data_IF_326822480515
#
_entry.id   IF_326822480515
#
_cell.length_a   1.000
_cell.length_b   1.000
_cell.length_c   1.000
_cell.angle_alpha   90.00
_cell.angle_beta   90.00
_cell.angle_gamma   90.00
#
_symmetry.space_group_name_H-M   'P 1'
#
loop_
_entity.id
_entity.type
_entity.pdbx_description
1 polymer ?
#
# COMPACT_ATOMS: atom_id res chain seq x y z
N UNK A 1 65.16 -76.84 -52.76
CA UNK A 1 63.81 -75.66 -53.22
C UNK A 1 62.52 -76.69 -52.49
N UNK A 2 63.10 -77.92 -52.09
CA UNK A 2 61.60 -78.89 -51.44
C UNK A 2 60.44 -78.58 -50.24
N UNK A 3 61.60 -78.28 -49.28
CA UNK A 3 61.47 -77.37 -47.73
C UNK A 3 60.56 -76.20 -47.74
N UNK A 4 60.47 -75.56 -49.06
CA UNK A 4 59.59 -74.45 -48.87
C UNK A 4 58.18 -74.65 -49.75
N UNK A 5 58.93 -75.74 -50.45
CA UNK A 5 57.20 -76.14 -51.16
C UNK A 5 56.09 -77.40 -49.98
N UNK A 6 56.82 -77.88 -48.85
CA UNK A 6 56.16 -78.57 -47.81
C UNK A 6 55.45 -77.49 -46.88
N UNK A 7 56.04 -76.82 -47.08
CA UNK A 7 55.54 -75.47 -45.84
C UNK A 7 54.18 -74.84 -46.69
N UNK A 8 54.30 -74.48 -47.82
CA UNK A 8 53.19 -74.06 -49.33
C UNK A 8 52.14 -74.90 -48.95
N UNK A 9 52.18 -76.76 -48.54
CA UNK A 9 51.12 -77.20 -49.15
C UNK A 9 50.18 -77.60 -47.41
N UNK A 10 50.93 -77.35 -46.78
CA UNK A 10 50.55 -77.70 -45.11
C UNK A 10 49.67 -76.40 -44.83
N UNK A 11 48.81 -76.75 -43.28
CA UNK A 11 48.17 -75.75 -42.76
C UNK A 11 48.86 -75.39 -42.13
N UNK A 12 49.24 -73.34 -42.02
CA UNK A 12 50.21 -72.70 -41.09
C UNK A 12 49.45 -73.11 -40.00
N UNK A 13 48.29 -72.87 -39.80
CA UNK A 13 47.67 -73.03 -38.44
C UNK A 13 46.74 -73.92 -37.83
N UNK A 14 46.60 -74.84 -36.90
CA UNK A 14 45.42 -75.87 -35.96
C UNK A 14 45.02 -76.06 -34.98
N UNK A 15 43.62 -75.64 -34.66
CA UNK A 15 43.38 -75.27 -33.23
C UNK A 15 41.48 -76.02 -32.95
N UNK A 16 41.86 -76.74 -31.99
CA UNK A 16 40.30 -77.12 -31.22
C UNK A 16 39.42 -76.36 -31.44
N UNK A 17 38.04 -76.77 -31.95
CA UNK A 17 36.64 -75.84 -31.97
C UNK A 17 36.55 -74.79 -31.03
N UNK A 18 36.40 -75.69 -29.56
CA UNK A 18 36.03 -74.76 -28.71
C UNK A 18 37.20 -73.95 -28.28
N UNK A 19 38.71 -73.88 -28.10
CA UNK A 19 39.64 -72.90 -27.70
C UNK A 19 39.67 -72.03 -28.75
N UNK A 20 39.33 -72.21 -30.09
CA UNK A 20 39.66 -70.91 -31.82
C UNK A 20 37.84 -70.12 -31.00
N UNK A 21 37.02 -70.87 -30.31
CA UNK A 21 36.08 -70.01 -30.38
C UNK A 21 35.78 -69.40 -29.14
N UNK A 22 36.21 -70.16 -28.28
CA UNK A 22 36.78 -68.78 -26.76
C UNK A 22 37.51 -67.35 -27.16
N UNK A 23 38.35 -67.71 -28.14
CA UNK A 23 39.64 -67.00 -28.42
C UNK A 23 38.65 -66.10 -29.20
N UNK A 24 38.07 -66.02 -30.54
CA UNK A 24 37.52 -65.43 -31.32
C UNK A 24 36.25 -64.95 -31.66
N UNK A 25 35.39 -65.67 -30.39
CA UNK A 25 33.99 -65.23 -29.93
C UNK A 25 33.84 -63.56 -30.14
N UNK A 26 34.31 -62.82 -29.99
CA UNK A 26 33.77 -61.93 -29.75
C UNK A 26 33.50 -60.65 -30.76
N UNK A 27 34.12 -61.63 -31.84
CA UNK A 27 34.05 -60.96 -33.33
C UNK A 27 32.88 -60.86 -33.86
N UNK A 28 32.23 -61.87 -33.73
CA UNK A 28 30.86 -61.70 -34.13
C UNK A 28 29.36 -62.30 -32.96
N UNK A 29 28.74 -60.83 -33.43
CA UNK A 29 27.39 -60.81 -32.52
C UNK A 29 26.66 -62.09 -32.24
N UNK A 30 26.62 -62.87 -33.00
CA UNK A 30 26.24 -64.35 -32.64
C UNK A 30 26.68 -65.11 -32.24
N UNK A 31 27.90 -65.08 -31.66
CA UNK A 31 28.37 -66.24 -30.85
C UNK A 31 29.23 -65.35 -29.52
N UNK A 32 29.06 -64.09 -29.75
CA UNK A 32 28.93 -63.07 -28.20
C UNK A 32 28.16 -63.32 -27.37
N UNK A 33 28.42 -63.05 -26.15
CA UNK A 33 29.10 -63.29 -25.21
C UNK A 33 29.22 -64.89 -24.61
N UNK A 34 28.51 -65.62 -24.54
CA UNK A 34 28.45 -66.71 -24.50
C UNK A 34 27.50 -67.72 -25.64
N UNK A 35 28.22 -68.34 -25.77
CA UNK A 35 28.00 -69.44 -27.17
C UNK A 35 27.30 -70.87 -26.47
N UNK A 36 26.25 -71.73 -27.18
CA UNK A 36 25.76 -72.52 -26.07
C UNK A 36 25.40 -73.83 -27.37
N UNK A 37 26.08 -73.41 -28.26
CA UNK A 37 25.84 -74.73 -29.26
C UNK A 37 27.00 -75.69 -29.17
N UNK A 38 27.18 -76.86 -30.52
CA UNK A 38 28.53 -77.48 -30.64
C UNK A 38 29.17 -76.32 -30.88
N UNK A 39 30.87 -76.51 -30.56
CA UNK A 39 31.82 -75.57 -31.25
C UNK A 39 32.23 -75.52 -32.40
N UNK A 40 32.32 -76.04 -33.36
CA UNK A 40 32.07 -76.40 -34.78
C UNK A 40 31.20 -75.93 -35.34
N UNK A 41 30.35 -75.61 -35.05
CA UNK A 41 29.32 -74.43 -35.76
C UNK A 41 28.90 -72.95 -35.29
N UNK A 42 29.56 -72.75 -33.88
CA UNK A 42 30.12 -71.38 -33.72
C UNK A 42 31.31 -70.84 -34.20
N UNK A 43 32.07 -72.02 -34.52
CA UNK A 43 33.15 -71.30 -35.43
C UNK A 43 33.11 -71.07 -36.96
N UNK A 44 32.09 -71.79 -37.21
CA UNK A 44 31.56 -71.88 -38.27
C UNK A 44 30.95 -70.38 -38.95
N UNK A 45 29.74 -70.10 -37.75
CA UNK A 45 29.23 -69.20 -38.14
C UNK A 45 29.92 -67.62 -37.86
N UNK A 46 31.05 -67.91 -36.62
CA UNK A 46 32.21 -67.01 -36.52
C UNK A 46 32.60 -66.20 -37.65
N UNK A 47 33.52 -67.18 -38.52
CA UNK A 47 34.14 -67.28 -40.06
C UNK A 47 33.13 -66.57 -41.39
N UNK A 48 31.89 -66.93 -40.79
CA UNK A 48 30.92 -66.40 -41.81
C UNK A 48 30.66 -65.70 -41.57
N UNK A 49 30.90 -64.62 -40.45
CA UNK A 49 30.56 -63.16 -39.95
C UNK A 49 31.99 -62.17 -40.64
N UNK A 50 33.10 -63.07 -40.27
CA UNK A 50 34.33 -62.78 -41.08
C UNK A 50 34.45 -62.30 -42.24
N UNK A 51 35.10 -61.46 -43.00
CA UNK A 51 35.95 -61.17 -44.04
C UNK A 51 37.08 -61.81 -44.31
N UNK A 52 37.14 -63.41 -44.14
CA UNK A 52 37.92 -64.06 -44.40
C UNK A 52 37.25 -64.95 -45.76
N UNK A 53 37.94 -65.34 -46.42
CA UNK A 53 37.43 -66.71 -47.69
C UNK A 53 37.46 -67.97 -46.87
N UNK A 54 36.61 -68.62 -47.85
CA UNK A 54 36.23 -69.92 -47.52
C UNK A 54 37.79 -70.88 -48.09
N UNK A 55 38.22 -70.20 -49.02
CA UNK A 55 39.72 -70.93 -49.41
C UNK A 55 40.77 -70.93 -48.42
N UNK A 56 40.55 -69.85 -47.52
CA UNK A 56 41.90 -70.13 -46.66
C UNK A 56 41.76 -70.61 -45.15
N UNK A 57 40.66 -71.46 -45.35
CA UNK A 57 40.50 -72.73 -43.72
C UNK A 57 39.51 -73.46 -44.16
N UNK A 58 40.24 -75.27 -43.62
CA UNK A 58 39.13 -76.26 -43.96
C UNK A 58 38.93 -77.10 -42.25
N UNK A 59 37.59 -77.28 -42.70
CA UNK A 59 37.30 -77.87 -41.06
C UNK A 59 37.66 -79.55 -40.92
N UNK A 60 38.02 -79.76 -40.06
CA UNK A 60 38.77 -81.43 -39.88
C UNK A 60 37.33 -81.85 -38.41
N UNK A 61 37.96 -83.21 -38.11
CA UNK A 61 36.82 -84.14 -36.87
C UNK A 61 36.41 -82.97 -36.19
N UNK A 62 37.89 -82.65 -35.17
CA UNK A 62 37.67 -81.56 -34.14
C UNK A 62 38.60 -80.03 -34.05
N UNK A 63 39.34 -80.32 -34.87
CA UNK A 63 40.09 -78.85 -34.87
C UNK A 63 40.01 -78.06 -36.63
N UNK A 64 39.74 -76.66 -36.17
CA UNK A 64 39.75 -76.53 -37.52
C UNK A 64 41.29 -75.74 -37.89
N UNK A 65 41.39 -76.02 -39.74
CA UNK A 65 42.87 -76.01 -40.00
C UNK A 65 42.91 -74.66 -40.88
N UNK A 66 43.43 -73.70 -40.72
CA UNK A 66 43.66 -72.64 -41.47
C UNK A 66 45.27 -72.63 -42.36
N UNK A 67 45.11 -72.11 -44.12
CA UNK A 67 45.51 -72.47 -45.06
C UNK A 67 47.32 -71.51 -44.76
N UNK A 68 46.80 -70.09 -44.45
CA UNK A 68 48.06 -68.96 -45.00
C UNK A 68 48.16 -68.95 -43.85
N UNK A 69 49.20 -68.11 -43.29
CA UNK A 69 50.01 -67.45 -42.13
C UNK A 69 49.33 -66.30 -41.99
N UNK A 70 49.15 -65.31 -43.13
CA UNK A 70 48.27 -63.94 -43.43
C UNK A 70 47.13 -63.97 -42.59
N UNK A 71 46.03 -65.26 -42.39
CA UNK A 71 44.55 -64.90 -42.45
C UNK A 71 45.03 -65.21 -40.95
N UNK A 72 45.96 -66.30 -40.39
CA UNK A 72 45.76 -65.76 -38.57
C UNK A 72 46.30 -64.62 -38.35
N UNK A 73 47.05 -63.97 -38.84
CA UNK A 73 47.44 -62.46 -38.48
C UNK A 73 46.24 -61.74 -38.62
N UNK A 74 45.50 -61.44 -39.65
CA UNK A 74 44.22 -60.64 -39.68
C UNK A 74 43.42 -61.20 -38.76
N UNK A 75 42.85 -62.42 -38.39
CA UNK A 75 41.93 -62.91 -37.37
C UNK A 75 42.48 -62.08 -35.94
N UNK A 76 43.67 -62.34 -35.80
CA UNK A 76 44.92 -61.49 -34.57
C UNK A 76 44.52 -59.77 -34.33
N UNK A 77 44.65 -59.20 -35.76
CA UNK A 77 43.98 -57.65 -36.02
C UNK A 77 42.83 -57.39 -35.69
N UNK A 78 41.71 -58.29 -36.21
CA UNK A 78 40.33 -58.04 -35.94
C UNK A 78 39.97 -58.26 -34.45
N UNK A 79 40.90 -58.91 -34.18
CA UNK A 79 40.23 -59.43 -32.41
C UNK A 79 41.11 -57.98 -31.81
N UNK A 80 42.15 -57.18 -31.99
CA UNK A 80 42.90 -56.52 -31.50
C UNK A 80 41.95 -55.35 -31.62
N UNK A 81 41.62 -55.11 -32.33
CA UNK A 81 41.03 -53.92 -32.82
C UNK A 81 39.16 -54.03 -32.00
N UNK A 82 38.54 -54.98 -31.92
CA UNK A 82 37.24 -55.43 -31.37
C UNK A 82 37.84 -55.13 -29.45
N UNK A 83 38.35 -55.74 -29.22
CA UNK A 83 38.91 -55.55 -28.00
C UNK A 83 39.35 -54.53 -27.53
N UNK A 84 39.78 -53.79 -28.70
CA UNK A 84 40.29 -51.77 -28.32
C UNK A 84 38.71 -50.88 -28.42
N UNK A 85 37.56 -51.36 -29.32
CA UNK A 85 36.77 -50.94 -28.85
C UNK A 85 35.78 -50.82 -27.96
N UNK A 86 35.63 -52.37 -27.69
CA UNK A 86 34.74 -52.82 -25.80
C UNK A 86 35.91 -51.88 -24.97
N UNK A 87 36.98 -51.66 -25.10
CA UNK A 87 37.96 -51.26 -23.80
C UNK A 87 37.40 -49.88 -24.01
N UNK A 88 37.43 -49.00 -25.29
CA UNK A 88 36.84 -47.89 -25.95
C UNK A 88 34.88 -47.72 -24.78
N UNK A 89 34.84 -48.37 -25.33
CA UNK A 89 33.27 -48.64 -24.46
C UNK A 89 32.79 -48.52 -23.51
N UNK A 90 33.88 -49.41 -22.15
CA UNK A 90 33.79 -49.12 -20.82
C UNK A 90 34.25 -47.97 -20.70
N UNK A 91 35.61 -47.60 -20.94
CA UNK A 91 36.03 -46.16 -20.75
C UNK A 91 34.99 -44.97 -20.63
N UNK A 92 34.11 -44.86 -22.09
CA UNK A 92 33.27 -43.82 -22.05
C UNK A 92 32.38 -43.63 -21.36
N UNK A 93 31.71 -45.40 -21.03
CA UNK A 93 30.76 -45.33 -20.21
C UNK A 93 31.01 -45.26 -18.84
N UNK A 94 31.96 -45.08 -18.34
CA UNK A 94 32.21 -44.95 -16.70
C UNK A 94 32.57 -43.63 -16.90
N UNK A 95 33.51 -43.03 -17.74
CA UNK A 95 33.59 -41.50 -17.73
C UNK A 95 32.40 -40.76 -17.57
N UNK A 96 31.35 -41.00 -18.62
CA UNK A 96 30.36 -40.66 -18.53
C UNK A 96 29.57 -41.20 -17.18
N UNK A 97 29.24 -42.53 -16.85
CA UNK A 97 28.73 -42.59 -15.40
C UNK A 97 29.05 -41.34 -14.25
N UNK A 98 30.67 -41.29 -13.94
CA UNK A 98 31.01 -40.79 -13.11
C UNK A 98 30.56 -39.13 -13.11
N UNK A 99 31.18 -38.53 -14.44
CA UNK A 99 30.56 -37.14 -14.78
C UNK A 99 28.82 -36.91 -14.41
N UNK A 100 28.22 -37.74 -14.79
CA UNK A 100 26.75 -37.99 -14.57
C UNK A 100 26.56 -37.79 -12.84
N UNK A 101 26.89 -38.73 -11.97
CA UNK A 101 27.19 -38.74 -10.81
C UNK A 101 27.70 -37.17 -10.00
N UNK A 102 28.86 -36.70 -10.41
CA UNK A 102 29.01 -35.74 -9.83
C UNK A 102 28.37 -34.15 -10.33
N UNK A 103 27.53 -34.31 -12.02
CA UNK A 103 26.59 -33.48 -11.94
C UNK A 103 25.60 -33.13 -11.14
N UNK A 104 24.72 -34.47 -10.67
CA UNK A 104 23.61 -35.18 -9.39
C UNK A 104 23.84 -34.29 -8.62
N UNK A 105 25.07 -34.30 -7.96
CA UNK A 105 25.68 -34.43 -6.79
C UNK A 105 25.77 -32.60 -6.45
N UNK A 106 26.33 -31.90 -7.93
CA UNK A 106 26.13 -30.65 -7.58
C UNK A 106 24.63 -30.14 -7.44
N UNK A 107 23.70 -30.78 -8.31
CA UNK A 107 22.47 -30.03 -8.97
C UNK A 107 21.84 -30.05 -7.61
N UNK A 108 21.09 -31.47 -7.06
CA UNK A 108 21.03 -31.29 -5.69
C UNK A 108 21.49 -30.64 -4.45
N UNK A 109 23.06 -30.42 -4.13
CA UNK A 109 23.37 -29.31 -3.49
C UNK A 109 23.10 -27.77 -4.05
N UNK A 110 23.22 -27.60 -5.21
CA UNK A 110 22.64 -26.23 -5.59
C UNK A 110 21.02 -25.92 -5.10
N UNK A 111 20.02 -27.10 -5.54
CA UNK A 111 18.60 -27.17 -4.90
C UNK A 111 18.25 -26.82 -3.69
N UNK A 112 19.17 -27.48 -2.41
CA UNK A 112 19.08 -27.54 -0.90
C UNK A 112 19.61 -25.78 -0.38
N UNK A 113 20.61 -25.53 -1.33
CA UNK A 113 21.66 -24.22 -1.31
C UNK A 113 20.43 -23.09 -1.52
N UNK A 114 19.84 -23.03 -2.60
CA UNK A 114 18.76 -22.19 -3.31
C UNK A 114 17.67 -22.18 -2.38
N UNK A 115 17.46 -22.97 -1.58
CA UNK A 115 16.23 -23.30 -0.96
C UNK A 115 16.07 -22.45 0.42
N UNK A 116 17.21 -23.17 0.90
CA UNK A 116 17.57 -22.92 2.59
C UNK A 116 18.13 -20.76 2.22
N UNK A 117 18.80 -20.71 1.34
CA UNK A 117 19.03 -19.07 1.15
C UNK A 117 17.54 -18.28 0.70
N UNK A 118 16.53 -19.01 -0.04
CA UNK A 118 15.37 -17.55 0.06
C UNK A 118 14.61 -18.12 1.10
N UNK A 119 14.70 -19.02 1.86
CA UNK A 119 13.86 -19.25 3.14
C UNK A 119 14.57 -18.34 4.28
N UNK A 120 16.06 -18.33 4.45
CA UNK A 120 16.45 -17.59 5.29
C UNK A 120 16.14 -15.85 4.77
N UNK A 121 16.40 -15.55 3.72
CA UNK A 121 16.36 -13.74 3.19
C UNK A 121 14.85 -13.77 3.23
N UNK A 122 13.66 -14.61 3.41
CA UNK A 122 12.29 -14.52 3.50
C UNK A 122 11.94 -13.73 5.09
N UNK A 123 12.54 -14.75 5.90
CA UNK A 123 12.44 -14.58 7.58
C UNK A 123 13.15 -13.51 7.79
N UNK A 124 14.37 -13.20 7.13
CA UNK A 124 15.58 -11.84 7.79
C UNK A 124 14.44 -10.88 6.88
N UNK A 125 13.88 -10.80 5.92
CA UNK A 125 13.13 -9.35 5.74
C UNK A 125 11.62 -9.66 6.35
N UNK A 126 11.35 -10.47 6.81
CA UNK A 126 10.00 -10.25 7.63
C UNK A 126 10.07 -9.60 8.82
N UNK A 127 11.30 -9.83 10.24
CA UNK A 127 11.78 -10.07 10.84
C UNK A 127 12.71 -8.36 11.25
N UNK A 128 13.38 -7.85 9.80
CA UNK A 128 13.53 -6.23 9.81
C UNK A 128 12.48 -5.51 9.42
N UNK A 129 11.48 -6.22 9.01
CA UNK A 129 10.81 -5.51 8.52
C UNK A 129 9.53 -4.99 9.73
N UNK A 130 9.02 -5.88 10.28
CA UNK A 130 8.61 -5.82 11.55
C UNK A 130 8.87 -4.69 12.73
N UNK A 131 10.51 -4.46 12.22
CA UNK A 131 11.14 -3.81 13.61
C UNK A 131 11.01 -2.31 13.16
N UNK A 132 11.19 -2.19 11.55
CA UNK A 132 11.27 -0.92 10.58
C UNK A 132 9.87 -0.04 9.78
N UNK A 133 8.66 -0.64 10.72
CA UNK A 133 7.15 -0.42 10.21
C UNK A 133 7.34 1.05 10.29
N UNK A 134 7.02 1.74 9.30
CA UNK A 134 6.26 3.13 9.17
C UNK A 134 5.65 3.88 10.24
N UNK A 135 5.42 4.97 10.80
CA UNK A 135 5.08 5.62 11.89
C UNK A 135 3.26 4.73 11.78
N UNK A 136 2.52 4.59 12.63
CA UNK A 136 1.22 4.54 13.21
C UNK A 136 0.18 5.46 12.53
N UNK A 137 1.06 7.08 12.24
CA UNK A 137 0.11 7.58 12.06
C UNK A 137 -0.40 7.48 10.37
N UNK A 138 -2.28 7.28 10.31
CA UNK A 138 -2.74 6.54 9.00
C UNK A 138 -2.06 7.44 8.04
N UNK A 139 -1.77 8.79 7.97
CA UNK A 139 -1.43 10.06 6.99
C UNK A 139 0.27 9.52 6.16
N UNK A 140 0.96 8.65 6.96
CA UNK A 140 2.22 8.59 6.62
C UNK A 140 2.30 7.59 5.47
N UNK A 141 2.75 7.74 4.06
CA UNK A 141 2.91 7.75 3.09
C UNK A 141 4.46 6.13 2.71
N UNK A 142 5.43 6.75 4.22
CA UNK A 142 6.25 5.73 3.63
C UNK A 142 6.61 4.46 3.98
N UNK A 143 7.01 3.49 3.26
CA UNK A 143 7.41 1.55 3.46
C UNK A 143 8.45 1.76 2.96
N UNK A 144 9.36 0.67 3.90
CA UNK A 144 10.63 0.23 3.51
C UNK A 144 10.97 -0.50 1.96
N UNK A 145 12.03 -0.80 2.00
CA UNK A 145 12.31 -1.20 0.35
C UNK A 145 12.27 -2.92 0.76
N UNK A 146 12.30 -3.12 -0.51
CA UNK A 146 11.97 -4.76 -0.20
C UNK A 146 12.79 -5.75 -1.34
N UNK A 147 13.45 -7.08 -0.99
CA UNK A 147 13.83 -7.50 -2.43
C UNK A 147 13.50 -7.83 -3.49
N UNK A 148 14.03 -7.83 -4.49
CA UNK A 148 12.91 -7.71 -5.63
C UNK A 148 12.04 -8.86 -6.12
N UNK A 149 12.86 -10.28 -5.38
CA UNK A 149 11.89 -11.52 -5.43
C UNK A 149 10.48 -11.30 -4.48
N UNK A 150 10.61 -10.20 -3.37
CA UNK A 150 9.57 -10.02 -2.20
C UNK A 150 8.98 -9.05 -2.71
N UNK A 151 9.18 -8.47 -3.55
CA UNK A 151 8.41 -7.11 -3.49
C UNK A 151 6.59 -7.68 -3.90
N UNK A 152 6.07 -8.23 -4.68
CA UNK A 152 4.47 -8.99 -4.31
C UNK A 152 4.51 -9.01 -2.92
N UNK A 153 4.88 -9.54 -2.20
CA UNK A 153 4.67 -10.04 -0.58
C UNK A 153 4.64 -8.46 -0.27
N UNK A 154 5.55 -7.85 0.08
CA UNK A 154 5.97 -6.40 0.37
C UNK A 154 4.80 -5.34 0.38
N UNK A 155 4.08 -5.47 -1.02
CA UNK A 155 3.18 -4.65 -1.44
C UNK A 155 1.58 -5.48 -0.41
N UNK A 156 1.73 -6.12 -0.40
CA UNK A 156 0.09 -6.81 0.43
C UNK A 156 0.23 -6.61 1.82
N UNK A 157 1.91 -6.99 2.25
CA UNK A 157 1.88 -6.35 3.43
C UNK A 157 1.51 -4.50 3.74
N UNK A 158 2.23 -4.34 3.22
CA UNK A 158 1.83 -2.51 2.82
C UNK A 158 0.53 -2.14 2.93
N UNK A 159 -0.46 -3.03 1.94
CA UNK A 159 -1.72 -3.01 2.44
C UNK A 159 -2.42 -3.04 3.60
N UNK A 160 -1.87 -4.57 4.30
CA UNK A 160 -2.55 -4.91 5.48
C UNK A 160 -1.93 -3.89 6.54
N UNK A 161 -0.93 -3.62 6.57
CA UNK A 161 -0.64 -2.59 7.61
C UNK A 161 -1.33 -1.19 7.69
N UNK A 162 -1.58 -0.62 6.40
CA UNK A 162 -2.39 0.29 6.45
C UNK A 162 -3.46 0.20 6.80
N UNK A 163 -4.17 -0.91 6.65
CA UNK A 163 -5.89 -1.42 6.83
C UNK A 163 -5.90 -1.12 8.45
N UNK A 164 -4.82 -1.88 8.77
CA UNK A 164 -4.60 -2.15 10.06
C UNK A 164 -4.50 -0.96 11.34
N UNK A 165 -3.64 -0.10 10.89
CA UNK A 165 -3.09 0.78 11.34
C UNK A 165 -4.51 2.09 11.18
N UNK A 166 -5.18 2.19 9.91
CA UNK A 166 -6.32 2.64 10.29
C UNK A 166 -7.32 2.36 11.24
N UNK A 167 -7.60 1.10 10.98
CA UNK A 167 -8.57 0.61 11.99
C UNK A 167 -8.33 0.89 13.34
N UNK A 168 -6.93 0.55 14.24
CA UNK A 168 -6.06 1.15 15.48
C UNK A 168 -6.48 2.53 15.33
N UNK A 169 -6.52 3.51 14.67
CA UNK A 169 -6.31 4.88 14.50
C UNK A 169 -8.50 4.96 14.90
N UNK A 170 -9.20 4.54 14.26
CA UNK A 170 -10.52 4.35 14.65
C UNK A 170 -10.57 4.48 15.35
N UNK A 171 -10.24 2.95 16.14
CA UNK A 171 -11.08 2.37 17.23
C UNK A 171 -10.81 3.21 18.64
N UNK A 172 -9.27 3.66 18.70
CA UNK A 172 -8.82 4.94 19.75
C UNK A 172 -9.81 6.24 19.70
N UNK A 173 -10.50 6.46 18.72
CA UNK A 173 -11.47 7.79 19.13
C UNK A 173 -12.36 7.32 19.71
N UNK A 174 -12.44 7.99 21.06
CA UNK A 174 -13.97 8.17 21.33
C UNK A 174 -15.09 9.10 20.96
N UNK A 175 -16.44 8.95 21.21
CA UNK A 175 -17.14 9.72 20.66
C UNK A 175 -17.22 11.09 21.01
N UNK A 176 -16.29 11.52 21.72
CA UNK A 176 -16.14 12.98 22.14
C UNK A 176 -15.11 13.68 21.20
N UNK A 177 -13.78 13.02 20.87
CA UNK A 177 -12.45 12.91 19.97
C UNK A 177 -13.28 13.15 18.56
N UNK A 178 -14.34 11.64 18.14
CA UNK A 178 -14.79 12.31 16.56
C UNK A 178 -15.59 13.18 16.40
N UNK A 179 -16.48 14.24 17.75
CA UNK A 179 -16.99 14.73 17.68
C UNK A 179 -16.28 16.19 17.07
N UNK A 180 -15.43 16.20 17.89
CA UNK A 180 -14.26 17.45 17.73
C UNK A 180 -13.49 17.30 16.28
N UNK A 181 -13.45 15.95 15.88
CA UNK A 181 -12.76 15.86 14.50
C UNK A 181 -13.67 16.15 13.73
N UNK A 182 -14.88 16.38 14.03
CA UNK A 182 -15.93 16.31 12.76
C UNK A 182 -16.28 17.87 12.71
N UNK A 183 -16.16 18.68 13.82
CA UNK A 183 -16.32 19.85 14.44
C UNK A 183 -14.74 20.89 13.14
N UNK A 184 -13.82 19.96 13.57
CA UNK A 184 -11.97 20.72 13.11
C UNK A 184 -11.75 20.74 11.42
N UNK A 185 -12.87 19.23 10.53
CA UNK A 185 -12.74 19.12 9.41
C UNK A 185 -14.06 19.51 9.22
N UNK A 186 -14.96 19.99 9.27
CA UNK A 186 -15.93 21.11 8.61
C UNK A 186 -15.61 22.69 8.66
N UNK A 187 -14.31 23.31 10.14
CA UNK A 187 -13.99 24.32 9.74
C UNK A 187 -13.09 24.22 8.76
N UNK A 188 -12.42 23.26 8.54
CA UNK A 188 -11.19 23.35 7.36
C UNK A 188 -11.83 23.59 5.77
N UNK A 189 -12.87 22.98 5.71
CA UNK A 189 -13.67 23.23 4.54
C UNK A 189 -14.49 24.59 4.39
N UNK A 190 -14.77 25.15 5.32
CA UNK A 190 -15.72 26.38 5.43
C UNK A 190 -14.68 27.25 5.42
N UNK A 191 -13.38 27.21 6.23
CA UNK A 191 -12.49 28.66 6.32
C UNK A 191 -11.21 28.36 5.67
N UNK A 192 -10.75 26.73 5.16
CA UNK A 192 -9.48 27.18 4.74
C UNK A 192 -9.41 27.89 3.57
N UNK A 193 -8.03 28.33 3.27
CA UNK A 193 -7.75 29.45 2.52
C UNK A 193 -8.61 30.56 2.04
N UNK A 194 -9.43 30.67 3.04
CA UNK A 194 -10.59 31.33 2.56
C UNK A 194 -10.78 32.74 3.53
N UNK A 195 -10.25 32.33 4.59
CA UNK A 195 -9.76 33.44 5.91
C UNK A 195 -8.80 33.22 6.83
N UNK A 196 -7.95 34.60 6.89
CA UNK A 196 -6.66 34.49 7.07
C UNK A 196 -6.68 34.14 8.89
N UNK A 197 -7.74 34.51 9.93
CA UNK A 197 -7.99 33.70 11.18
C UNK A 197 -7.82 32.34 11.39
N UNK A 198 -7.75 31.80 10.25
CA UNK A 198 -8.12 30.14 10.21
C UNK A 198 -7.28 29.99 10.35
N UNK A 199 -6.09 29.25 10.18
CA UNK A 199 -4.83 29.16 10.48
C UNK A 199 -4.21 28.83 12.15
N UNK A 200 -4.66 29.86 12.69
CA UNK A 200 -4.20 30.14 13.89
C UNK A 200 -5.14 28.99 15.06
N UNK A 201 -6.66 29.23 14.19
CA UNK A 201 -7.52 28.40 14.94
C UNK A 201 -7.07 27.02 14.97
N UNK A 202 -6.76 26.20 14.28
CA UNK A 202 -5.99 25.05 14.25
C UNK A 202 -5.80 24.05 15.10
N UNK A 203 -4.88 24.59 15.89
CA UNK A 203 -4.08 24.29 16.58
C UNK A 203 -4.57 24.14 18.02
N UNK A 204 -5.78 24.96 18.60
CA UNK A 204 -6.66 25.25 19.37
C UNK A 204 -8.01 24.33 19.36
N UNK A 205 -8.28 23.57 20.29
CA UNK A 205 -9.22 22.97 20.81
C UNK A 205 -10.81 23.53 20.62
N UNK A 206 -11.81 23.31 20.14
CA UNK A 206 -13.12 23.75 20.51
C UNK A 206 -13.53 23.72 21.54
N UNK A 207 -14.21 24.29 22.31
CA UNK A 207 -14.32 24.13 23.99
C UNK A 207 -15.65 24.17 24.14
N UNK A 208 -16.46 24.89 22.97
CA UNK A 208 -18.19 25.14 23.06
C UNK A 208 -18.42 26.13 24.09
N UNK A 209 -17.99 25.45 25.78
CA UNK A 209 -18.93 26.16 26.90
C UNK A 209 -17.70 27.07 27.38
N UNK A 210 -17.09 28.53 27.14
CA UNK A 210 -16.12 28.91 27.74
C UNK A 210 -16.31 29.43 29.46
N UNK A 211 -17.50 29.42 29.24
CA UNK A 211 -18.52 30.19 30.50
C UNK A 211 -19.39 29.56 32.05
N UNK A 212 -18.81 28.22 31.54
CA UNK A 212 -19.67 27.13 32.34
C UNK A 212 -21.09 27.26 32.48
N UNK A 213 -21.48 27.42 31.64
CA UNK A 213 -23.04 27.92 32.07
C UNK A 213 -23.61 26.89 32.11
N UNK A 214 -23.31 25.63 31.96
CA UNK A 214 -23.95 23.62 31.74
C UNK A 214 -24.02 23.72 33.61
N UNK A 215 -22.89 24.37 34.28
CA UNK A 215 -22.96 24.39 35.42
C UNK A 215 -24.10 25.31 36.16
N UNK A 216 -24.47 26.40 35.65
CA UNK A 216 -25.44 27.28 36.46
C UNK A 216 -26.33 26.42 36.74
N UNK A 217 -26.66 26.99 37.76
CA UNK A 217 -28.28 26.06 38.38
C UNK A 217 -29.83 27.13 37.82
N UNK A 218 -29.11 28.62 37.77
CA UNK A 218 -30.00 29.59 36.89
C UNK A 218 -30.40 29.27 35.62
N UNK A 219 -29.81 28.66 34.69
CA UNK A 219 -29.79 28.20 33.50
C UNK A 219 -30.50 27.34 33.77
N UNK A 220 -30.11 26.15 34.49
CA UNK A 220 -30.76 24.74 34.36
C UNK A 220 -32.06 24.98 34.22
N UNK A 221 -32.87 25.99 35.30
CA UNK A 221 -34.37 25.65 35.06
C UNK A 221 -34.78 26.52 34.21
N UNK A 222 -33.97 27.69 33.46
CA UNK A 222 -34.60 28.35 32.61
C UNK A 222 -34.66 27.51 30.95
N UNK A 223 -33.32 26.58 31.07
CA UNK A 223 -33.45 25.68 30.13
C UNK A 223 -34.38 24.42 29.88
N UNK A 224 -35.50 23.98 30.97
CA UNK A 224 -36.38 23.39 31.10
C UNK A 224 -37.17 24.05 30.22
N UNK A 225 -37.60 25.11 30.80
CA UNK A 225 -38.76 25.76 30.49
C UNK A 225 -38.55 26.53 28.90
N UNK A 226 -37.48 26.91 28.20
CA UNK A 226 -37.52 26.94 26.81
C UNK A 226 -37.21 25.76 25.84
N UNK A 227 -36.80 24.60 26.44
CA UNK A 227 -36.37 23.48 25.93
C UNK A 227 -34.82 23.53 25.00
N UNK A 228 -33.94 24.66 25.94
CA UNK A 228 -32.72 24.27 25.34
C UNK A 228 -31.51 24.16 26.05
N UNK A 229 -31.74 22.97 26.37
CA UNK A 229 -31.23 22.12 27.61
C UNK A 229 -29.40 21.71 26.94
N UNK A 230 -29.52 21.23 25.80
CA UNK A 230 -28.32 21.08 25.46
C UNK A 230 -27.19 22.08 24.87
N UNK A 231 -26.69 23.10 25.31
CA UNK A 231 -26.05 24.36 25.51
C UNK A 231 -24.52 23.89 23.99
N UNK A 232 -24.10 23.99 23.16
CA UNK A 232 -23.34 23.89 22.11
C UNK A 232 -22.18 24.45 22.01
N UNK A 233 -22.32 25.88 22.38
CA UNK A 233 -21.44 27.15 22.77
C UNK A 233 -22.28 28.46 23.27
N UNK A 234 -21.68 28.52 23.98
CA UNK A 234 -21.51 29.82 25.38
C UNK A 234 -20.61 30.57 25.53
N UNK A 235 -20.68 31.88 25.59
CA UNK A 235 -19.56 32.82 25.85
C UNK A 235 -20.17 34.40 25.73
N UNK A 236 -18.84 35.09 26.49
CA UNK A 236 -19.33 36.63 26.59
C UNK A 236 -18.68 37.11 25.40
N UNK A 237 -19.65 37.64 24.40
CA UNK A 237 -18.75 38.34 23.28
C UNK A 237 -19.77 39.52 23.04
N UNK A 238 -18.65 40.31 22.29
CA UNK A 238 -19.43 42.12 21.71
C UNK A 238 -20.27 41.86 20.71
N UNK A 239 -21.81 41.97 20.86
CA UNK A 239 -22.79 42.54 19.98
C UNK A 239 -22.67 44.06 19.03
N UNK A 240 -22.27 43.99 17.95
CA UNK A 240 -22.19 45.37 17.67
C UNK A 240 -23.58 46.01 16.96
N UNK A 241 -23.92 47.13 17.85
CA UNK A 241 -25.07 47.86 17.56
C UNK A 241 -25.16 48.31 16.19
N UNK A 242 -26.39 48.00 15.27
CA UNK A 242 -26.57 48.26 13.96
C UNK A 242 -26.63 49.77 13.88
N UNK A 243 -27.32 50.88 14.88
CA UNK A 243 -27.22 51.86 14.66
C UNK A 243 -26.22 52.40 14.90
N UNK A 244 -25.16 52.02 15.76
CA UNK A 244 -24.49 53.43 15.99
C UNK A 244 -22.79 52.65 15.55
N UNK A 245 -22.61 50.92 15.22
CA UNK A 245 -21.94 50.65 15.33
C UNK A 245 -20.77 50.31 16.63
N UNK A 246 -21.34 50.47 17.58
CA UNK A 246 -21.19 50.54 19.37
C UNK A 246 -21.05 49.01 19.64
N UNK A 247 -19.82 48.69 20.47
CA UNK A 247 -19.84 47.12 21.11
C UNK A 247 -20.78 47.06 22.31
N UNK A 248 -21.73 45.99 22.42
CA UNK A 248 -21.94 46.10 23.95
C UNK A 248 -21.98 44.64 24.00
N UNK A 249 -20.98 44.55 25.14
CA UNK A 249 -21.01 42.32 25.49
C UNK A 249 -22.42 42.23 25.85
N UNK A 250 -22.35 40.55 25.47
CA UNK A 250 -23.85 39.79 25.80
C UNK A 250 -23.41 38.32 26.00
N UNK A 251 -24.26 38.15 27.20
CA UNK A 251 -23.95 36.31 27.14
C UNK A 251 -24.44 36.02 25.67
N UNK A 252 -23.81 35.13 24.89
CA UNK A 252 -23.98 34.56 23.45
C UNK A 252 -24.27 33.38 24.00
N UNK A 253 -25.15 32.14 23.61
CA UNK A 253 -25.26 31.09 23.69
C UNK A 253 -25.97 30.34 22.58
N UNK A 254 -25.22 28.93 22.08
CA UNK A 254 -26.13 28.15 20.94
C UNK A 254 -26.46 27.25 21.74
N UNK A 255 -27.79 26.86 21.42
CA UNK A 255 -28.20 25.24 22.08
C UNK A 255 -28.29 24.83 20.75
N UNK A 256 -28.88 23.27 20.50
CA UNK A 256 -29.42 22.34 19.39
C UNK A 256 -30.70 23.32 18.66
N UNK A 257 -31.55 23.92 19.48
CA UNK A 257 -32.71 24.19 19.17
C UNK A 257 -32.84 26.04 18.13
N UNK A 258 -31.68 26.93 19.08
CA UNK A 258 -31.91 28.55 19.00
C UNK A 258 -30.26 28.96 19.27
N UNK A 259 -30.38 30.20 18.77
CA UNK A 259 -29.05 30.97 19.12
C UNK A 259 -29.53 32.38 20.33
N UNK A 260 -29.44 32.20 21.46
CA UNK A 260 -29.79 33.11 22.49
C UNK A 260 -28.88 34.31 22.68
N UNK A 261 -29.50 35.12 22.92
CA UNK A 261 -28.48 36.67 23.01
C UNK A 261 -29.42 37.18 24.76
N UNK A 262 -28.58 36.89 26.00
CA UNK A 262 -29.13 36.98 27.20
C UNK A 262 -28.36 38.34 27.78
N UNK A 263 -28.43 38.81 28.64
CA UNK A 263 -28.18 40.03 29.90
C UNK A 263 -27.08 38.98 30.37
N UNK A 264 -25.71 39.06 30.73
CA UNK A 264 -24.67 38.49 31.41
C UNK A 264 -24.95 38.23 32.99
N UNK A 265 -25.34 39.13 33.08
CA UNK A 265 -25.86 39.56 35.17
C UNK A 265 -26.74 38.53 35.59
N UNK A 266 -27.98 39.02 34.75
CA UNK A 266 -29.40 38.27 35.14
C UNK A 266 -30.18 37.40 34.30
N UNK A 267 -29.10 36.73 33.68
CA UNK A 267 -29.71 35.67 32.59
C UNK A 267 -30.92 35.81 32.17
N UNK A 268 -31.39 36.55 31.85
CA UNK A 268 -32.11 37.02 31.32
C UNK A 268 -32.07 36.94 29.22
N UNK A 269 -33.26 36.65 29.10
CA UNK A 269 -33.35 36.10 27.05
C UNK A 269 -33.33 37.63 26.85
N UNK A 270 -33.04 38.06 25.80
CA UNK A 270 -32.99 39.83 25.15
C UNK A 270 -33.31 39.36 23.81
N UNK A 271 -32.83 37.83 23.31
CA UNK A 271 -33.48 37.71 21.65
C UNK A 271 -33.26 35.77 22.32
N UNK A 272 -34.06 34.73 21.43
CA UNK A 272 -34.62 34.03 21.35
C UNK A 272 -34.54 33.57 19.52
N UNK A 273 -33.90 33.28 18.87
CA UNK A 273 -33.63 32.85 17.24
C UNK A 273 -33.40 31.38 17.21
N UNK A 274 -34.68 30.92 16.59
CA UNK A 274 -34.53 29.19 16.40
C UNK A 274 -33.66 29.15 15.11
N UNK A 275 -33.00 27.77 15.16
CA UNK A 275 -31.85 27.65 14.29
C UNK A 275 -32.24 27.84 12.80
N UNK A 276 -33.69 27.24 12.87
CA UNK A 276 -34.42 27.52 11.55
C UNK A 276 -34.58 28.69 10.44
N UNK A 277 -34.24 29.38 11.52
CA UNK A 277 -34.38 30.91 11.01
C UNK A 277 -32.89 31.43 10.17
N UNK A 278 -31.86 30.97 11.16
CA UNK A 278 -30.77 31.35 9.91
C UNK A 278 -30.41 30.60 9.26
N UNK A 279 -30.23 31.55 7.94
CA UNK A 279 -30.40 31.16 6.57
C UNK A 279 -28.98 31.30 6.01
N UNK A 280 -28.09 31.83 6.34
CA UNK A 280 -26.30 32.45 6.18
C UNK A 280 -26.13 33.30 7.18
N UNK A 281 -24.60 32.73 7.61
CA UNK A 281 -23.18 33.74 8.11
C UNK A 281 -22.27 34.26 7.04
N UNK A 282 -22.24 35.46 7.15
CA UNK A 282 -21.21 35.83 6.40
C UNK A 282 -20.12 36.51 7.58
N UNK A 283 -18.64 36.73 7.00
CA UNK A 283 -17.43 36.72 7.76
C UNK A 283 -16.77 37.56 6.43
N UNK A 284 -15.59 38.30 6.42
CA UNK A 284 -14.68 39.11 6.10
C UNK A 284 -13.69 37.77 5.86
N UNK A 285 -12.71 38.01 4.47
CA UNK A 285 -11.59 37.13 4.62
C UNK A 285 -10.27 37.48 5.16
N UNK A 286 -10.64 38.75 5.95
CA UNK A 286 -9.25 39.09 6.58
C UNK A 286 -9.00 38.37 8.22
N UNK A 287 -8.19 39.44 9.06
CA UNK A 287 -7.77 38.82 10.39
C UNK A 287 -8.63 39.81 11.18
N UNK A 288 -10.01 39.31 11.14
CA UNK A 288 -11.03 39.84 12.09
C UNK A 288 -11.56 39.24 12.58
N UNK A 289 -12.44 39.35 13.73
CA UNK A 289 -13.18 38.39 14.85
C UNK A 289 -14.74 38.70 14.40
N UNK A 290 -14.99 39.07 13.35
CA UNK A 290 -16.26 39.89 12.61
C UNK A 290 -17.51 38.73 12.23
N UNK A 291 -18.45 38.23 12.70
CA UNK A 291 -19.71 37.48 11.89
C UNK A 291 -21.18 38.09 11.47
N UNK A 292 -21.89 37.64 11.09
CA UNK A 292 -22.77 38.16 10.62
C UNK A 292 -23.69 37.36 10.48
N UNK A 293 -24.55 37.26 11.31
CA UNK A 293 -25.89 35.73 11.33
C UNK A 293 -27.32 36.29 10.89
N UNK A 294 -27.47 36.28 9.25
CA UNK A 294 -28.54 36.30 8.20
C UNK A 294 -30.08 35.64 8.86
N UNK A 295 -31.00 36.29 9.43
CA UNK A 295 -32.27 35.75 9.69
C UNK A 295 -32.83 36.24 8.95
N UNK A 296 -33.85 34.84 8.11
CA UNK A 296 -35.30 34.95 7.77
C UNK A 296 -36.18 35.98 8.39
N UNK A 297 -36.61 36.53 7.80
CA UNK A 297 -37.62 37.59 8.65
C UNK A 297 -39.02 36.82 9.11
N UNK A 298 -39.11 36.68 10.17
CA UNK A 298 -40.67 36.58 11.07
C UNK A 298 -41.24 37.96 11.69
N UNK A 299 -42.16 37.40 12.03
CA UNK A 299 -42.98 38.48 12.27
C UNK A 299 -42.32 39.08 14.06
N UNK A 300 -41.95 38.33 14.88
CA UNK A 300 -40.91 38.23 16.21
C UNK A 300 -39.96 38.50 15.79
N UNK A 301 -39.14 39.13 14.32
CA UNK A 301 -37.80 39.24 14.30
C UNK A 301 -37.58 40.28 13.55
N UNK A 302 -38.81 40.71 13.03
CA UNK A 302 -39.20 41.77 11.83
C UNK A 302 -38.19 43.45 12.06
N UNK A 303 -38.30 43.63 13.31
CA UNK A 303 -37.79 45.22 13.79
C UNK A 303 -36.69 44.84 13.76
N UNK A 304 -35.74 43.70 13.89
CA UNK A 304 -34.36 44.09 14.22
C UNK A 304 -33.38 43.53 13.25
N UNK A 305 -34.15 42.72 11.99
CA UNK A 305 -33.02 42.32 10.73
C UNK A 305 -31.84 41.57 11.25
N UNK A 306 -30.63 41.90 11.22
CA UNK A 306 -29.60 40.26 11.41
C UNK A 306 -28.50 41.02 12.28
N UNK A 307 -27.54 40.03 12.80
CA UNK A 307 -27.37 39.87 13.99
C UNK A 307 -25.46 39.66 13.35
N UNK A 308 -25.06 41.17 14.40
CA UNK A 308 -23.39 41.23 13.73
C UNK A 308 -22.58 40.87 15.14
N UNK A 309 -21.88 40.41 15.50
CA UNK A 309 -20.74 39.85 16.43
C UNK A 309 -19.30 39.81 16.66
N UNK A 310 -18.70 40.31 17.03
CA UNK A 310 -17.35 40.45 17.63
C UNK A 310 -16.72 39.52 18.49
N UNK A 311 -15.64 38.65 18.05
CA UNK A 311 -15.68 37.64 19.07
C UNK A 311 -13.94 36.36 18.67
N UNK A 312 -13.43 36.80 19.46
CA UNK A 312 -12.17 35.80 19.89
C UNK A 312 -12.48 34.25 19.38
N UNK A 313 -12.84 33.87 19.08
CA UNK A 313 -14.02 32.48 19.05
C UNK A 313 -14.76 32.41 17.47
N UNK A 314 -14.57 33.51 16.39
CA UNK A 314 -15.37 33.29 15.46
C UNK A 314 -15.43 32.04 14.31
N UNK A 315 -14.59 31.13 14.67
CA UNK A 315 -14.79 30.19 13.63
C UNK A 315 -15.07 29.15 14.04
N UNK A 316 -14.77 29.09 15.54
CA UNK A 316 -16.13 27.88 16.77
C UNK A 316 -16.69 28.03 16.35
N UNK A 317 -17.80 29.24 16.53
CA UNK A 317 -19.33 29.47 16.99
C UNK A 317 -19.71 29.48 15.66
N UNK A 318 -19.20 30.12 14.31
CA UNK A 318 -19.45 29.72 13.24
C UNK A 318 -20.00 28.29 12.55
N UNK A 319 -18.63 27.16 12.50
CA UNK A 319 -18.83 26.18 12.45
C UNK A 319 -19.67 25.11 13.41
N UNK A 320 -19.97 25.57 15.00
CA UNK A 320 -20.85 24.87 15.77
C UNK A 320 -22.61 24.91 14.99
N UNK A 321 -22.55 26.27 15.22
CA UNK A 321 -23.96 27.08 14.34
C UNK A 321 -24.06 26.54 13.06
N UNK A 322 -23.00 26.31 12.05
CA UNK A 322 -23.26 25.50 11.08
C UNK A 322 -23.86 24.21 11.10
N UNK A 323 -23.06 23.54 12.04
CA UNK A 323 -23.59 21.95 12.53
C UNK A 323 -24.80 21.68 13.09
N UNK A 324 -25.14 22.51 13.72
CA UNK A 324 -26.57 23.02 14.74
C UNK A 324 -27.66 22.98 13.88
N UNK A 325 -27.76 24.03 12.18
CA UNK A 325 -28.57 24.46 11.54
C UNK A 325 -28.43 23.10 10.76
N UNK A 326 -27.83 22.59 10.18
CA UNK A 326 -27.33 21.46 9.49
C UNK A 326 -28.27 20.46 9.71
N UNK A 327 -27.88 19.97 11.02
CA UNK A 327 -28.64 18.71 11.80
C UNK A 327 -30.05 18.96 12.02
N UNK A 328 -30.53 20.27 12.17
CA UNK A 328 -32.00 21.17 12.77
C UNK A 328 -32.41 20.99 11.51
N UNK A 329 -32.38 21.24 10.21
CA UNK A 329 -33.02 21.40 8.60
C UNK A 329 -32.80 20.19 8.32
N UNK A 330 -31.46 19.58 8.27
CA UNK A 330 -31.39 18.89 7.16
C UNK A 330 -31.21 19.59 5.89
N UNK A 331 -30.48 20.58 5.63
CA UNK A 331 -29.95 21.66 4.73
C UNK A 331 -28.85 22.21 5.19
N UNK A 332 -27.90 22.76 4.16
CA UNK A 332 -26.72 22.67 4.70
C UNK A 332 -26.97 24.74 4.36
N UNK A 333 -26.60 25.09 5.33
CA UNK A 333 -26.53 26.27 5.44
C UNK A 333 -25.63 27.30 4.63
N UNK A 334 -26.25 28.29 4.20
CA UNK A 334 -24.91 29.11 3.51
C UNK A 334 -23.87 30.12 4.04
N UNK A 335 -22.51 30.43 4.16
CA UNK A 335 -21.71 30.33 4.62
C UNK A 335 -20.83 31.48 3.71
N UNK A 336 -21.14 32.93 3.94
CA UNK A 336 -20.16 33.60 2.72
C UNK A 336 -18.97 34.43 3.08
N UNK A 337 -17.71 34.15 2.66
CA UNK A 337 -16.82 35.39 2.79
C UNK A 337 -16.23 35.78 1.92
N UNK A 338 -16.34 37.18 2.20
CA UNK A 338 -16.33 38.26 0.89
C UNK A 338 -16.00 39.77 1.81
N UNK A 339 -15.10 40.15 0.89
CA UNK A 339 -15.38 41.79 1.47
C UNK A 339 -16.31 42.65 1.65
N UNK A 340 -17.29 42.59 0.90
CA UNK A 340 -18.41 42.90 0.69
C UNK A 340 -19.79 42.40 0.76
N UNK A 341 -21.06 42.32 1.30
CA UNK A 341 -21.87 41.86 1.17
C UNK A 341 -23.13 42.79 2.21
N UNK A 342 -24.62 42.28 1.77
CA UNK A 342 -25.55 42.83 1.72
C UNK A 342 -26.07 42.41 3.49
N UNK A 343 -26.54 43.27 4.49
CA UNK A 343 -26.67 43.01 5.97
C UNK A 343 -28.09 43.46 6.05
N UNK A 344 -29.69 43.04 6.64
CA UNK A 344 -30.65 43.41 7.21
C UNK A 344 -30.45 44.01 8.36
N UNK A 345 -30.68 45.41 8.14
CA UNK A 345 -30.66 46.31 9.24
C UNK A 345 -32.04 46.47 10.56
N UNK A 346 -33.21 45.45 9.84
CA UNK A 346 -34.24 45.42 10.47
C UNK A 346 -35.00 46.33 9.71
N UNK A 347 -35.12 48.19 9.11
CA UNK A 347 -35.74 48.83 8.25
C UNK A 347 -35.69 48.77 7.04
N UNK A 348 -33.85 48.39 7.45
CA UNK A 348 -33.46 48.89 5.43
C UNK A 348 -32.36 47.84 5.35
N UNK A 349 -32.05 47.24 4.28
CA UNK A 349 -31.19 46.60 3.86
C UNK A 349 -30.09 47.78 3.63
N UNK A 350 -28.72 47.54 4.07
CA UNK A 350 -27.36 47.94 3.99
C UNK A 350 -26.20 46.96 3.24
N UNK A 351 -25.16 47.63 3.55
CA UNK A 351 -24.05 46.69 3.10
C UNK A 351 -22.85 46.74 4.02
N UNK A 352 -22.43 46.03 4.21
CA UNK A 352 -21.29 45.72 4.90
C UNK A 352 -19.73 45.42 4.13
N UNK A 353 -19.27 46.78 4.14
CA UNK A 353 -17.84 46.83 3.59
C UNK A 353 -16.44 46.61 4.42
N UNK A 354 -15.65 45.97 3.93
CA UNK A 354 -14.61 45.75 4.67
C UNK A 354 -13.12 46.47 3.88
N UNK A 355 -12.28 46.56 4.77
CA UNK A 355 -10.85 47.32 4.32
C UNK A 355 -9.86 47.27 5.11
N UNK A 356 -8.58 46.99 4.54
CA UNK A 356 -7.34 46.85 5.15
C UNK A 356 -6.81 48.41 5.22
N UNK A 357 -6.72 49.14 6.06
CA UNK A 357 -5.91 50.11 6.16
C UNK A 357 -4.17 50.39 5.63
N UNK A 358 -3.92 50.44 4.30
CA UNK A 358 -2.50 50.96 4.47
C UNK A 358 -1.90 51.88 5.93
N UNK A 359 -0.36 50.94 6.32
CA UNK A 359 -0.08 51.13 7.27
C UNK A 359 0.41 52.85 7.54
N UNK A 360 -0.14 53.92 6.84
CA UNK A 360 0.14 55.17 6.78
C UNK A 360 -0.60 56.48 7.63
N UNK A 361 -1.61 55.95 7.92
CA UNK A 361 -2.06 57.26 8.90
C UNK A 361 -2.07 56.48 10.35
N UNK A 362 -1.86 57.27 11.82
CA UNK A 362 -1.52 57.22 12.74
C UNK A 362 -2.82 56.26 13.45
N UNK A 363 -2.42 55.21 13.39
CA UNK A 363 -3.25 53.81 13.74
C UNK A 363 -2.75 52.80 14.39
N UNK A 364 -3.30 52.76 15.67
CA UNK A 364 -2.39 51.80 16.49
C UNK A 364 -3.01 50.21 16.07
N UNK A 365 -1.96 49.41 15.75
CA UNK A 365 -2.21 48.42 15.00
C UNK A 365 -2.69 47.55 15.91
N UNK A 366 -4.12 46.98 14.88
CA UNK A 366 -4.92 46.24 15.81
C UNK A 366 -6.17 46.24 16.55
N UNK A 367 -6.24 47.87 16.09
CA UNK A 367 -7.83 48.34 16.51
C UNK A 367 -8.91 48.24 15.66
N UNK A 368 -10.19 47.53 15.28
CA UNK A 368 -11.00 47.36 14.69
C UNK A 368 -11.75 48.89 15.21
N UNK A 369 -12.37 49.41 13.60
CA UNK A 369 -13.07 50.15 13.78
C UNK A 369 -14.35 50.37 12.69
N UNK A 370 -15.69 50.76 13.10
CA UNK A 370 -16.51 50.71 12.80
C UNK A 370 -17.22 51.26 12.76
N UNK A 371 -17.61 52.29 11.42
CA UNK A 371 -18.05 53.39 10.91
C UNK A 371 -19.90 53.10 10.51
N UNK A 372 -20.75 53.84 10.90
CA UNK A 372 -21.96 53.37 10.19
C UNK A 372 -22.60 55.24 9.45
N UNK A 373 -22.59 54.96 8.07
CA UNK A 373 -22.45 56.20 6.92
C UNK A 373 -23.67 55.59 6.02
N UNK A 374 -24.83 56.10 6.70
CA UNK A 374 -26.63 55.82 5.95
C UNK A 374 -26.50 54.49 6.37
N UNK A 375 -26.58 53.73 5.05
CA UNK A 375 -26.94 52.36 4.76
C UNK A 375 -25.76 51.68 3.94
N UNK A 376 -24.36 51.67 4.85
CA UNK A 376 -23.27 51.46 4.71
C UNK A 376 -22.58 51.23 6.30
N UNK A 377 -22.31 50.04 6.85
CA UNK A 377 -21.13 49.77 7.35
C UNK A 377 -19.91 49.50 7.14
N UNK A 378 -19.23 50.47 7.20
CA UNK A 378 -17.43 50.17 6.78
C UNK A 378 -16.51 49.40 8.40
N UNK A 379 -16.43 48.45 8.27
CA UNK A 379 -14.99 47.77 9.35
C UNK A 379 -13.76 48.16 8.51
N UNK A 380 -12.29 49.13 9.38
CA UNK A 380 -11.45 49.28 9.28
C UNK A 380 -10.51 48.45 9.92
N UNK A 381 -9.69 47.76 9.36
CA UNK A 381 -8.83 46.30 9.69
C UNK A 381 -7.43 46.83 10.09
#
# INVERSE_FOLDING_TARGET
MENLKVRRAGFAFRQEYEAFLERYKLLSMRTWPHWRGLPAEGVTLLLRDLPIHPSEYVFGRTKLFIKNPRTVCELEEFRRERLNELAILIQKTWRGFVMREKFLRMRESQVILSSNYKCWKRRRYLLWLARNLPSDSPADRSWPPAPRFLMHTSQLLRKLHHKWRCTRYKQRLDQTSRNRMREKVTASVLFKDKKASYPKSVTHPFRGDYVRLRQNVKWKRLSEETGDQYIVFADIISKITRSSGKCVQTLFVVSTNAMLIMDQRTLQIKYRIPVTDIFRMSLSPFLDDIAVFHIRTTEATSKKGDFIFETGHVIEIVTKLFLVIQNATGKVPEVKISTEFQVNFGRETGVMTFRCSPSSEHHQPGQIRIYRKGNRMEVLL
#
